data_IF_970871046457
#
_entry.id   IF_970871046457
#
_cell.length_a   1.000
_cell.length_b   1.000
_cell.length_c   1.000
_cell.angle_alpha   90.00
_cell.angle_beta   90.00
_cell.angle_gamma   90.00
#
_symmetry.space_group_name_H-M   'P 1'
#
loop_
_entity.id
_entity.type
_entity.pdbx_description
1 polymer ?
#
# COMPACT_ATOMS: atom_id res chain seq x y z
N UNK A 1 3.81 -5.85 3.78
CA UNK A 1 5.03 -4.67 3.31
C UNK A 1 6.03 -4.27 3.89
N UNK A 2 6.99 -4.58 3.61
CA UNK A 2 8.39 -4.62 4.36
C UNK A 2 9.32 -3.23 3.56
N UNK A 3 9.75 -2.72 4.76
CA UNK A 3 11.32 -1.68 4.27
C UNK A 3 12.27 -1.93 5.45
N UNK A 4 13.44 -1.36 4.78
CA UNK A 4 14.40 -1.01 5.49
C UNK A 4 14.88 -0.44 6.69
N UNK A 5 15.14 -0.39 8.17
CA UNK A 5 15.30 0.28 8.94
C UNK A 5 15.43 1.93 8.64
N UNK A 6 15.00 3.04 9.46
CA UNK A 6 15.36 4.56 8.92
C UNK A 6 16.50 4.66 9.52
N UNK A 7 17.03 5.78 8.86
CA UNK A 7 18.18 6.07 9.60
C UNK A 7 18.67 6.70 11.15
N UNK A 8 19.27 6.31 11.73
CA UNK A 8 19.26 6.82 12.92
C UNK A 8 18.37 5.51 14.08
N UNK A 9 18.21 4.27 13.20
CA UNK A 9 16.96 2.89 14.31
C UNK A 9 17.52 1.69 14.17
N UNK A 10 19.12 1.80 12.88
CA UNK A 10 20.17 0.44 12.94
C UNK A 10 20.55 0.21 14.16
N UNK A 11 20.03 -0.75 14.44
CA UNK A 11 20.12 -1.89 15.61
C UNK A 11 21.57 -2.60 15.26
N UNK A 12 22.05 -2.69 13.89
CA UNK A 12 23.22 -3.47 13.65
C UNK A 12 22.92 -4.41 13.16
N UNK A 13 21.44 -5.07 13.33
CA UNK A 13 20.59 -5.96 12.97
C UNK A 13 20.07 -6.18 11.70
N UNK A 14 19.85 -7.60 10.89
CA UNK A 14 19.39 -7.16 8.97
C UNK A 14 17.68 -7.36 9.74
N UNK A 15 16.73 -6.12 10.73
CA UNK A 15 15.85 -6.07 11.22
C UNK A 15 15.29 -5.56 9.96
N UNK A 16 14.37 -5.43 9.52
CA UNK A 16 13.25 -5.04 8.18
C UNK A 16 11.77 -4.22 9.11
N UNK A 17 11.18 -3.13 8.61
CA UNK A 17 9.96 -3.06 9.49
C UNK A 17 8.80 -3.07 9.05
N UNK A 18 7.79 -4.15 9.19
CA UNK A 18 6.63 -4.32 8.60
C UNK A 18 5.87 -3.48 8.77
N UNK A 19 5.27 -2.67 7.43
CA UNK A 19 4.75 -1.72 7.25
C UNK A 19 3.38 -2.52 7.44
N UNK A 20 2.40 -1.52 8.44
CA UNK A 20 1.34 -2.12 8.85
C UNK A 20 0.10 -1.21 7.46
N UNK A 21 0.56 -0.02 6.72
CA UNK A 21 -0.10 0.83 5.94
C UNK A 21 0.89 0.74 4.87
N UNK A 22 0.28 1.46 3.31
CA UNK A 22 1.23 1.58 2.82
C UNK A 22 1.89 3.03 2.99
N UNK A 23 2.79 3.09 3.31
CA UNK A 23 3.69 4.64 3.15
C UNK A 23 3.35 5.48 1.72
N UNK A 24 3.29 6.90 1.53
CA UNK A 24 3.21 7.60 0.38
C UNK A 24 4.93 7.45 0.10
N UNK A 25 4.83 7.23 -1.20
CA UNK A 25 6.20 7.11 -2.03
C UNK A 25 6.92 5.97 -2.09
N UNK A 26 6.38 4.78 -1.70
CA UNK A 26 6.45 3.10 -2.07
C UNK A 26 6.15 2.96 -3.25
N UNK A 27 6.75 2.55 -4.38
CA UNK A 27 6.12 1.50 -5.48
C UNK A 27 4.97 1.20 -5.40
N UNK A 28 4.50 0.68 -4.23
CA UNK A 28 3.63 0.02 -4.37
C UNK A 28 2.35 0.36 -3.38
N UNK A 29 2.24 1.65 -2.99
CA UNK A 29 1.46 2.61 -2.62
C UNK A 29 -0.13 2.74 -3.78
N UNK A 30 0.55 2.76 -4.85
CA UNK A 30 -1.00 2.78 -5.77
C UNK A 30 -1.35 2.26 -5.56
N UNK A 31 -0.61 0.81 -5.89
CA UNK A 31 -1.83 -0.66 -5.91
C UNK A 31 -2.68 -0.72 -4.78
N UNK A 32 -1.53 -0.62 -3.26
CA UNK A 32 -2.57 -0.55 -2.12
C UNK A 32 -3.89 0.50 -1.95
N UNK A 33 -3.53 1.76 -2.46
CA UNK A 33 -4.79 2.46 -2.39
C UNK A 33 -5.58 2.33 -3.55
N UNK A 34 -5.43 1.64 -4.12
CA UNK A 34 -6.21 1.26 -5.42
C UNK A 34 -7.51 -0.17 -4.81
N UNK A 35 -6.34 -0.86 -4.12
CA UNK A 35 -7.12 -1.92 -3.51
C UNK A 35 -7.95 -1.71 -3.00
N UNK A 36 -7.67 -0.57 -1.50
CA UNK A 36 -8.58 -0.21 -0.77
C UNK A 36 -10.16 0.98 -1.26
N UNK A 37 -9.82 1.46 -2.47
CA UNK A 37 -10.40 2.20 -3.04
C UNK A 37 -11.44 1.36 -3.72
N UNK A 38 -10.81 0.26 -4.10
CA UNK A 38 -11.91 -0.72 -4.79
C UNK A 38 -12.86 -1.51 -3.69
N UNK A 39 -12.43 -1.68 -2.15
CA UNK A 39 -12.75 -1.96 -1.57
C UNK A 39 -14.27 -0.78 -0.68
N UNK A 40 -13.91 0.16 -1.12
CA UNK A 40 -14.35 1.12 -0.42
C UNK A 40 -16.15 1.23 -1.27
N UNK A 41 -15.49 1.32 -3.01
CA UNK A 41 -16.41 1.29 -3.62
C UNK A 41 -17.54 0.65 -4.12
N UNK A 42 -17.03 -0.60 -3.89
CA UNK A 42 -17.89 -1.96 -3.65
C UNK A 42 -18.51 -2.13 -2.68
N UNK A 43 -18.35 -1.84 -1.17
CA UNK A 43 -19.37 -1.02 -0.61
C UNK A 43 -20.53 -0.24 -0.66
N UNK A 44 -19.86 0.44 -0.85
CA UNK A 44 -21.13 1.49 -1.76
C UNK A 44 -21.65 1.18 -2.87
N UNK A 45 -22.03 0.23 -3.23
CA UNK A 45 -22.49 -0.39 -4.67
C UNK A 45 -22.64 -0.40 -5.69
N UNK A 46 -21.00 0.70 -5.52
CA UNK A 46 -20.32 1.30 -7.14
C UNK A 46 -19.86 -0.22 -7.75
N UNK A 47 -19.56 -0.15 -9.45
CA UNK A 47 -19.37 -1.08 -9.87
C UNK A 47 -18.36 -0.61 -10.77
N UNK A 48 -17.37 -1.31 -11.46
CA UNK A 48 -16.20 -0.99 -12.20
C UNK A 48 -16.60 -0.59 -13.98
N UNK A 49 -16.44 0.09 -14.16
CA UNK A 49 -16.03 0.37 -15.92
C UNK A 49 -15.80 -0.76 -16.49
N UNK A 50 -16.00 -1.30 -17.27
CA UNK A 50 -15.68 -2.07 -18.16
C UNK A 50 -15.04 -2.07 -19.75
N UNK A 51 -15.56 -0.10 -19.77
CA UNK A 51 -14.85 0.87 -20.89
C UNK A 51 -13.86 1.65 -20.61
N UNK A 52 -13.14 1.33 -19.24
CA UNK A 52 -11.60 1.91 -18.97
C UNK A 52 -11.23 0.74 -17.61
N UNK A 53 -10.23 -0.42 -18.23
CA UNK A 53 -10.11 -1.32 -17.20
C UNK A 53 -8.88 -0.55 -16.30
N UNK A 54 -8.18 -0.08 -16.81
CA UNK A 54 -6.94 0.32 -16.48
C UNK A 54 -5.67 -0.41 -16.79
#
# INVERSE_FOLDING_TARGET
LYMEQPGGYQDKTDRVCRLLKGLYGLKQAARIWNEIMHVYLVQLKFQQCVFDPG
#
